data_IF_059799851308
#
_entry.id   IF_059799851308
#
_cell.length_a   1.000
_cell.length_b   1.000
_cell.length_c   1.000
_cell.angle_alpha   90.00
_cell.angle_beta   90.00
_cell.angle_gamma   90.00
#
_symmetry.space_group_name_H-M   'P 1'
#
loop_
_entity.id
_entity.type
_entity.pdbx_description
1 polymer ?
#
# COMPACT_ATOMS: atom_id res chain seq x y z
N UNK A 1 7.28 -16.57 -17.32
CA UNK A 1 8.02 -17.75 -16.62
C UNK A 1 9.49 -17.93 -17.54
N UNK A 2 9.68 -18.16 -19.03
CA UNK A 2 10.22 -18.96 -20.14
C UNK A 2 11.64 -18.22 -19.74
N UNK A 3 11.78 -16.90 -19.57
CA UNK A 3 13.17 -15.95 -19.29
C UNK A 3 13.59 -16.43 -18.11
N UNK A 4 12.56 -16.71 -16.94
CA UNK A 4 13.58 -17.16 -15.62
C UNK A 4 13.96 -18.36 -15.55
N UNK A 5 13.34 -19.30 -16.64
CA UNK A 5 14.08 -20.81 -16.86
C UNK A 5 15.38 -20.85 -17.97
N UNK A 6 15.25 -19.41 -18.64
CA UNK A 6 16.55 -19.31 -19.53
C UNK A 6 17.81 -18.88 -18.88
N UNK A 7 17.01 -17.95 -17.96
CA UNK A 7 18.40 -17.41 -16.76
C UNK A 7 18.53 -18.29 -15.54
N UNK A 8 18.34 -19.22 -15.75
CA UNK A 8 18.18 -20.30 -13.81
C UNK A 8 19.27 -20.70 -13.40
N UNK A 9 20.18 -20.41 -14.02
CA UNK A 9 21.56 -20.27 -13.14
C UNK A 9 22.16 -19.08 -12.60
N UNK A 10 21.89 -18.40 -13.72
CA UNK A 10 21.93 -16.68 -12.93
C UNK A 10 21.55 -16.05 -11.93
N UNK A 11 20.43 -16.63 -11.82
CA UNK A 11 19.42 -16.86 -10.86
C UNK A 11 19.77 -17.49 -9.81
N UNK A 12 20.37 -18.58 -9.62
CA UNK A 12 20.43 -19.08 -8.53
C UNK A 12 21.85 -18.82 -8.10
N UNK A 13 22.94 -18.39 -8.76
CA UNK A 13 24.10 -17.58 -8.62
C UNK A 13 23.53 -15.75 -7.78
N UNK A 14 22.76 -15.67 -7.99
CA UNK A 14 22.63 -14.86 -7.02
C UNK A 14 21.84 -14.73 -5.82
N UNK A 15 20.89 -15.44 -6.14
CA UNK A 15 20.17 -16.04 -4.89
C UNK A 15 20.69 -17.03 -3.39
N UNK A 16 21.61 -18.01 -4.22
CA UNK A 16 22.11 -19.31 -3.10
C UNK A 16 23.04 -18.29 -2.23
N UNK A 17 23.69 -17.54 -2.25
CA UNK A 17 25.00 -16.90 -1.30
C UNK A 17 24.18 -16.04 -0.15
N UNK A 18 23.37 -16.05 -0.87
CA UNK A 18 22.07 -15.28 0.98
C UNK A 18 21.49 -15.95 1.43
N UNK A 19 21.29 -17.33 1.24
CA UNK A 19 20.26 -18.44 1.71
C UNK A 19 21.39 -18.99 3.05
N UNK A 20 21.22 -19.79 4.32
CA UNK A 20 21.90 -20.71 4.51
C UNK A 20 21.94 -21.96 4.51
N UNK A 21 23.03 -22.61 4.54
CA UNK A 21 23.28 -24.30 4.09
C UNK A 21 22.10 -25.16 3.84
N UNK A 22 21.10 -25.24 4.64
CA UNK A 22 20.27 -26.20 4.89
C UNK A 22 19.31 -26.13 3.47
N UNK A 23 19.17 -24.27 3.28
CA UNK A 23 18.13 -23.96 2.22
C UNK A 23 18.99 -23.77 0.86
N UNK A 24 19.98 -24.06 1.16
CA UNK A 24 20.81 -23.75 -0.64
C UNK A 24 20.45 -25.58 -1.29
N UNK A 25 20.60 -26.41 -0.31
CA UNK A 25 20.07 -27.90 -0.83
C UNK A 25 19.00 -27.98 -1.43
N UNK A 26 18.05 -27.17 -0.59
CA UNK A 26 16.49 -27.29 -1.32
C UNK A 26 15.63 -26.16 -1.95
N UNK A 27 17.11 -25.34 -2.16
CA UNK A 27 16.39 -23.91 -2.88
C UNK A 27 16.03 -24.13 -4.68
N UNK A 28 14.97 -23.90 -5.12
CA UNK A 28 14.69 -23.67 -6.64
C UNK A 28 13.78 -22.38 -6.83
N UNK A 29 14.06 -21.43 -8.09
CA UNK A 29 13.28 -20.35 -7.90
C UNK A 29 12.05 -20.96 -8.56
N UNK A 30 11.70 -22.26 -8.47
CA UNK A 30 10.33 -22.61 -9.43
C UNK A 30 9.76 -23.49 -8.17
N UNK A 31 7.96 -23.28 -7.87
CA UNK A 31 8.18 -24.01 -6.71
C UNK A 31 6.47 -24.79 -8.11
N UNK A 32 6.86 -25.90 -8.33
CA UNK A 32 5.70 -26.96 -9.07
C UNK A 32 4.53 -26.88 -8.19
N UNK A 33 3.23 -27.27 -8.49
CA UNK A 33 2.15 -27.66 -8.32
C UNK A 33 1.67 -28.43 -8.35
N UNK A 34 1.11 -29.90 -7.22
CA UNK A 34 1.14 -30.95 -7.35
C UNK A 34 -0.47 -30.78 -8.25
N UNK A 35 -0.37 -31.91 -9.30
CA UNK A 35 -1.56 -32.12 -9.36
C UNK A 35 -2.83 -32.94 -9.27
N UNK A 36 -2.18 -33.48 -8.15
CA UNK A 36 -3.16 -34.45 -7.59
C UNK A 36 -3.72 -33.29 -6.27
N UNK A 37 -3.40 -32.55 -5.52
CA UNK A 37 -3.84 -31.57 -4.66
C UNK A 37 -3.71 -30.07 -4.52
N UNK A 38 -3.36 -29.64 -6.08
CA UNK A 38 -3.04 -28.57 -6.24
C UNK A 38 -2.30 -27.63 -5.22
N UNK A 39 -1.47 -28.15 -4.46
CA UNK A 39 -0.84 -27.54 -3.62
C UNK A 39 0.66 -27.55 -4.10
N UNK A 40 1.56 -26.13 -3.38
CA UNK A 40 2.50 -25.94 -4.25
C UNK A 40 3.38 -26.70 -2.89
N UNK A 41 4.72 -26.75 -3.73
CA UNK A 41 5.60 -28.04 -3.44
C UNK A 41 6.65 -27.63 -3.31
N UNK A 42 7.52 -27.19 -2.10
CA UNK A 42 8.64 -26.69 -1.68
C UNK A 42 9.85 -28.24 -1.67
N UNK A 43 10.02 -28.20 -3.14
CA UNK A 43 10.99 -29.16 -3.70
C UNK A 43 12.36 -28.89 -4.42
N UNK A 44 12.78 -29.28 -4.26
CA UNK A 44 14.21 -28.67 -5.28
C UNK A 44 13.90 -29.57 -6.88
N UNK A 45 14.40 -28.49 -7.43
CA UNK A 45 14.00 -29.06 -9.41
C UNK A 45 15.54 -29.36 -9.04
N UNK A 46 15.50 -30.80 -9.82
CA UNK A 46 16.85 -31.35 -10.45
C UNK A 46 16.81 -31.44 -11.52
N UNK A 47 16.51 -30.75 -12.79
CA UNK A 47 17.02 -30.80 -13.87
C UNK A 47 15.65 -29.52 -14.39
N UNK A 48 16.50 -29.06 -15.76
CA UNK A 48 14.87 -28.29 -16.31
C UNK A 48 15.49 -28.33 -17.77
N UNK A 49 13.76 -28.92 -18.05
CA UNK A 49 14.38 -28.61 -19.95
C UNK A 49 13.74 -27.23 -20.46
N UNK A 50 14.46 -26.40 -21.20
CA UNK A 50 13.96 -25.11 -21.53
C UNK A 50 13.53 -25.03 -22.94
N UNK A 51 13.64 -26.47 -23.24
CA UNK A 51 12.98 -26.37 -25.12
C UNK A 51 11.45 -27.00 -24.86
N UNK A 52 11.21 -27.75 -23.74
CA UNK A 52 9.50 -28.23 -23.64
C UNK A 52 8.88 -26.91 -22.37
N UNK A 53 9.73 -25.99 -22.14
CA UNK A 53 9.21 -24.71 -20.76
C UNK A 53 8.77 -25.94 -19.50
N UNK A 54 9.80 -27.05 -18.94
CA UNK A 54 9.60 -27.77 -17.97
C UNK A 54 10.54 -28.31 -17.01
N UNK A 55 10.35 -28.28 -15.70
CA UNK A 55 11.04 -28.32 -14.68
C UNK A 55 10.70 -30.12 -14.61
N UNK A 56 11.70 -30.49 -13.65
CA UNK A 56 11.99 -32.32 -13.00
C UNK A 56 12.12 -32.16 -11.94
N UNK A 57 11.32 -32.63 -11.21
CA UNK A 57 11.97 -32.62 -9.72
C UNK A 57 11.38 -33.80 -8.87
N UNK A 58 12.22 -33.87 -7.77
CA UNK A 58 11.89 -35.25 -6.69
C UNK A 58 10.68 -35.20 -6.13
N UNK A 59 9.58 -36.07 -5.38
CA UNK A 59 8.98 -35.68 -4.58
C UNK A 59 8.66 -37.52 -4.08
N UNK A 60 9.50 -37.47 -3.26
CA UNK A 60 9.96 -38.96 -2.61
C UNK A 60 10.20 -40.19 -2.90
N UNK A 61 11.01 -39.60 -3.51
CA UNK A 61 11.83 -40.50 -4.71
C UNK A 61 11.28 -40.60 -5.87
N UNK A 62 10.58 -40.40 -6.11
CA UNK A 62 9.79 -40.47 -7.52
C UNK A 62 10.14 -39.21 -8.48
N UNK A 63 10.68 -39.30 -9.87
CA UNK A 63 11.14 -37.92 -10.48
C UNK A 63 9.72 -37.74 -11.06
N UNK A 64 9.47 -36.47 -10.99
CA UNK A 64 7.94 -36.02 -11.63
C UNK A 64 8.31 -35.01 -12.54
N UNK A 65 7.64 -34.63 -13.86
CA UNK A 65 7.24 -33.22 -13.95
C UNK A 65 6.59 -32.29 -14.19
N UNK A 66 7.31 -31.20 -14.71
CA UNK A 66 5.84 -30.41 -14.48
C UNK A 66 6.35 -28.73 -15.79
N UNK A 67 5.14 -28.51 -16.42
CA UNK A 67 5.23 -27.53 -17.30
C UNK A 67 5.15 -26.05 -16.32
N UNK A 68 6.22 -25.62 -16.54
CA UNK A 68 6.11 -23.98 -16.12
C UNK A 68 4.96 -23.12 -16.40
N UNK A 69 4.37 -23.75 -17.61
CA UNK A 69 2.96 -22.43 -18.25
C UNK A 69 1.86 -22.82 -17.21
N UNK A 70 0.71 -22.21 -17.68
CA UNK A 70 -0.71 -22.90 -17.36
C UNK A 70 -1.10 -23.04 -15.68
N UNK A 71 -0.39 -22.45 -15.01
CA UNK A 71 -0.71 -22.73 -13.61
C UNK A 71 0.25 -23.71 -12.75
N UNK A 72 0.34 -24.59 -13.54
CA UNK A 72 1.11 -25.85 -12.60
C UNK A 72 2.90 -25.24 -12.25
N UNK A 73 3.20 -23.85 -12.29
CA UNK A 73 4.38 -23.89 -11.48
C UNK A 73 3.65 -22.25 -10.89
N UNK A 74 4.91 -21.95 -9.33
CA UNK A 74 4.59 -20.33 -9.56
C UNK A 74 6.28 -20.21 -9.21
N UNK A 75 6.81 -19.04 -8.62
CA UNK A 75 7.91 -18.92 -8.58
C UNK A 75 8.35 -18.29 -7.00
N UNK A 76 9.49 -18.64 -6.41
CA UNK A 76 9.45 -18.09 -5.45
C UNK A 76 9.96 -16.08 -5.48
N UNK A 77 9.52 -15.84 -3.90
CA UNK A 77 8.74 -13.99 -3.85
C UNK A 77 9.53 -13.67 -4.16
N UNK A 78 11.37 -13.49 -4.36
CA UNK A 78 12.21 -12.63 -4.78
C UNK A 78 12.36 -12.29 -6.45
N UNK A 79 12.34 -13.64 -6.83
CA UNK A 79 12.08 -13.92 -8.26
C UNK A 79 10.76 -13.57 -8.81
N UNK A 80 9.79 -13.58 -8.52
CA UNK A 80 8.44 -13.31 -8.84
C UNK A 80 8.34 -12.23 -8.96
N UNK A 81 9.00 -11.34 -8.07
CA UNK A 81 8.68 -9.76 -8.16
C UNK A 81 9.75 -9.46 -9.32
N UNK A 82 10.66 -9.85 -9.55
CA UNK A 82 11.79 -9.31 -10.37
C UNK A 82 10.80 -10.03 -11.82
N UNK A 83 10.32 -10.79 -12.04
CA UNK A 83 9.41 -11.52 -13.75
C UNK A 83 8.40 -10.60 -13.39
N UNK A 84 7.82 -10.33 -12.11
CA UNK A 84 6.35 -9.13 -12.67
C UNK A 84 6.87 -7.73 -13.35
N UNK A 85 7.86 -7.17 -12.44
CA UNK A 85 8.52 -6.05 -13.07
C UNK A 85 9.06 -6.23 -14.18
N UNK A 86 9.58 -7.06 -15.02
CA UNK A 86 9.80 -7.71 -16.29
C UNK A 86 8.70 -7.48 -17.06
N UNK A 87 7.91 -8.48 -17.04
CA UNK A 87 6.53 -8.52 -17.85
C UNK A 87 5.33 -7.52 -17.73
N UNK A 88 5.39 -6.73 -16.50
CA UNK A 88 4.47 -5.39 -16.63
C UNK A 88 5.17 -3.99 -17.01
N UNK A 89 6.64 -4.35 -17.27
CA UNK A 89 7.20 -3.21 -17.29
C UNK A 89 7.06 -2.12 -16.36
N UNK A 90 7.02 -2.19 -15.38
CA UNK A 90 7.12 -1.25 -14.03
C UNK A 90 8.08 -0.37 -13.83
N UNK A 91 7.53 0.73 -13.69
CA UNK A 91 8.50 2.26 -13.55
C UNK A 91 8.81 2.40 -12.27
N UNK A 92 7.92 2.16 -11.47
CA UNK A 92 8.27 2.88 -10.30
C UNK A 92 7.42 1.87 -9.16
N UNK A 93 8.08 1.82 -8.08
CA UNK A 93 7.45 0.32 -7.17
C UNK A 93 7.85 1.02 -5.34
N UNK A 94 6.73 1.19 -4.91
CA UNK A 94 6.64 1.32 -3.38
C UNK A 94 6.82 0.21 -2.33
N UNK A 95 7.11 -0.25 -1.75
CA UNK A 95 7.60 -1.00 -0.52
C UNK A 95 7.80 -1.15 0.42
N UNK A 96 7.44 -1.88 1.34
CA UNK A 96 7.30 -1.66 3.41
C UNK A 96 9.40 -1.85 3.37
N UNK A 97 10.10 -1.32 4.40
CA UNK A 97 11.40 -1.59 4.62
C UNK A 97 11.60 -2.97 4.94
N UNK A 98 10.64 -3.64 5.16
CA UNK A 98 11.13 -4.59 5.37
C UNK A 98 11.14 -6.09 4.32
N UNK A 99 11.32 -5.29 2.96
CA UNK A 99 11.24 -5.60 2.04
C UNK A 99 12.44 -5.72 1.12
N UNK A 100 13.17 -4.36 1.86
CA UNK A 100 14.28 -3.35 1.51
C UNK A 100 15.52 -5.08 0.86
N UNK A 101 15.67 -5.98 1.13
CA UNK A 101 17.10 -6.82 1.22
C UNK A 101 16.05 -7.91 -0.12
N UNK A 102 14.63 -8.03 0.06
CA UNK A 102 14.13 -8.44 -1.19
C UNK A 102 13.93 -7.60 -2.46
N UNK A 103 13.76 -6.19 -2.42
CA UNK A 103 13.88 -5.57 -3.88
C UNK A 103 15.46 -5.26 -4.12
N UNK A 104 16.17 -5.41 -3.12
CA UNK A 104 17.92 -5.53 -4.09
C UNK A 104 18.10 -6.52 -4.39
N UNK A 105 17.80 -7.96 -4.37
CA UNK A 105 17.62 -9.36 -4.78
C UNK A 105 16.76 -9.15 -6.26
N UNK A 106 15.88 -8.79 -6.28
CA UNK A 106 14.56 -8.65 -7.32
C UNK A 106 15.44 -7.46 -8.35
N UNK A 107 15.94 -6.63 -8.20
CA UNK A 107 16.53 -5.45 -8.83
C UNK A 107 17.90 -6.14 -9.51
N UNK A 108 18.82 -7.37 -9.14
CA UNK A 108 19.89 -7.58 -9.72
C UNK A 108 18.90 -9.35 -10.46
N UNK A 109 17.68 -9.46 -10.24
CA UNK A 109 17.48 -10.61 -11.00
C UNK A 109 16.96 -10.14 -12.47
N UNK A 110 16.03 -8.67 -12.50
CA UNK A 110 15.47 -8.08 -13.28
C UNK A 110 16.75 -7.83 -14.42
N UNK A 111 18.35 -6.98 -13.79
CA UNK A 111 19.28 -6.28 -14.58
C UNK A 111 20.11 -7.71 -15.24
N UNK A 112 19.94 -8.65 -15.04
CA UNK A 112 20.22 -10.25 -15.29
C UNK A 112 19.04 -10.54 -16.54
N UNK A 113 17.95 -10.18 -16.54
CA UNK A 113 16.60 -10.49 -17.36
C UNK A 113 17.15 -9.47 -18.59
N UNK A 114 18.06 -8.34 -18.20
CA UNK A 114 18.26 -7.06 -19.19
C UNK A 114 17.67 -6.04 -19.63
N UNK A 115 16.54 -6.27 -18.52
CA UNK A 115 15.71 -4.66 -18.33
C UNK A 115 15.86 -4.03 -16.62
N UNK A 116 16.05 -2.75 -16.70
CA UNK A 116 16.05 -1.93 -16.02
C UNK A 116 15.41 -2.14 -14.59
N UNK A 117 15.71 -1.86 -13.29
CA UNK A 117 14.85 -1.75 -12.29
C UNK A 117 13.59 -0.68 -12.02
N UNK A 118 12.90 -1.13 -11.56
CA UNK A 118 11.75 0.25 -11.29
C UNK A 118 12.48 1.19 -10.49
N UNK A 119 12.03 2.66 -10.71
CA UNK A 119 12.34 3.80 -9.63
C UNK A 119 11.98 3.33 -8.29
N UNK A 120 11.98 3.56 -6.65
CA UNK A 120 11.31 3.77 -6.15
C UNK A 120 11.44 4.16 -4.66
N UNK A 121 10.91 3.60 -3.71
CA UNK A 121 11.51 3.68 -2.14
C UNK A 121 10.83 2.92 -1.05
N UNK A 122 11.62 2.94 -0.36
CA UNK A 122 11.21 1.80 1.46
C UNK A 122 10.22 3.04 1.89
N UNK A 123 9.10 2.68 1.97
CA UNK A 123 8.42 3.48 3.05
C UNK A 123 8.78 2.43 4.50
N UNK A 124 8.17 3.27 5.90
CA UNK A 124 8.74 3.09 7.09
C UNK A 124 6.97 2.56 7.99
N UNK A 125 7.26 1.49 8.38
CA UNK A 125 6.26 1.19 9.06
C UNK A 125 5.34 1.81 10.08
N UNK A 126 3.55 1.12 9.64
CA UNK A 126 2.85 2.06 10.30
C UNK A 126 2.67 1.51 12.05
N UNK A 127 2.53 2.34 12.90
CA UNK A 127 2.51 1.96 14.58
C UNK A 127 1.72 2.11 14.99
N UNK A 128 0.69 1.29 16.07
CA UNK A 128 -0.14 1.47 17.16
C UNK A 128 -0.04 2.72 17.73
N UNK A 129 -1.31 2.77 18.80
CA UNK A 129 -1.02 3.98 19.76
C UNK A 129 -0.03 4.45 20.72
N UNK A 130 0.92 2.78 20.78
CA UNK A 130 1.82 2.64 22.09
C UNK A 130 3.03 2.60 21.09
N UNK A 131 3.18 2.83 20.01
CA UNK A 131 4.15 2.68 18.99
C UNK A 131 4.74 1.43 19.09
N UNK A 132 3.83 0.37 18.80
CA UNK A 132 4.39 -1.29 18.52
C UNK A 132 3.75 -1.09 16.53
N UNK A 133 4.68 -2.15 16.05
CA UNK A 133 4.56 -2.59 14.93
C UNK A 133 2.82 -2.99 14.90
N UNK A 134 1.92 -3.03 13.50
CA UNK A 134 0.57 -2.89 13.42
C UNK A 134 0.67 -4.02 12.55
N UNK A 135 0.34 -4.90 13.16
CA UNK A 135 -0.19 -6.47 12.58
C UNK A 135 -1.79 -6.95 12.48
N UNK A 136 -2.39 -7.60 11.90
CA UNK A 136 -3.35 -8.23 11.00
C UNK A 136 -3.89 -9.43 12.70
N UNK A 137 -2.95 -10.11 12.55
CA UNK A 137 -3.42 -10.84 13.70
C UNK A 137 -3.68 -10.38 15.40
N UNK A 138 -2.80 -8.82 15.37
CA UNK A 138 -2.83 -8.38 16.35
C UNK A 138 -4.41 -7.37 16.94
N UNK A 139 -4.54 -7.02 15.64
CA UNK A 139 -5.40 -6.34 15.34
C UNK A 139 -5.63 -4.84 16.13
N UNK A 140 -4.12 -4.29 16.01
CA UNK A 140 -3.81 -3.15 16.85
C UNK A 140 -3.82 -1.99 16.38
N UNK A 141 -4.46 -1.85 15.27
CA UNK A 141 -4.78 -0.54 14.15
C UNK A 141 -5.99 -0.20 13.58
N UNK A 142 -6.02 1.00 12.90
CA UNK A 142 -7.19 0.92 12.39
C UNK A 142 -7.21 0.68 10.79
N UNK A 143 -8.64 0.18 10.59
CA UNK A 143 -8.32 -0.25 8.69
C UNK A 143 -8.97 0.71 7.85
N UNK A 144 -8.72 0.86 6.85
CA UNK A 144 -9.39 1.98 5.64
C UNK A 144 -10.57 2.21 6.01
N UNK A 145 -11.98 1.12 6.34
CA UNK A 145 -13.15 1.33 6.02
C UNK A 145 -13.40 1.98 7.48
N UNK A 146 -12.48 1.79 8.63
CA UNK A 146 -12.57 2.58 9.61
C UNK A 146 -12.45 3.94 10.21
N UNK A 147 -11.74 4.15 8.82
CA UNK A 147 -10.79 5.37 8.72
C UNK A 147 -12.26 6.42 8.09
N UNK A 148 -12.65 5.49 6.86
CA UNK A 148 -13.80 6.09 6.15
C UNK A 148 -15.19 6.22 6.47
N UNK A 149 -15.66 5.81 7.81
CA UNK A 149 -16.70 6.26 8.57
C UNK A 149 -16.28 7.82 9.30
N UNK A 150 -15.17 8.29 9.12
CA UNK A 150 -15.08 9.59 10.11
C UNK A 150 -14.61 10.96 8.92
N UNK A 151 -13.96 10.17 8.29
CA UNK A 151 -13.29 11.32 7.13
C UNK A 151 -13.80 10.84 5.72
N UNK A 152 -13.02 11.34 5.02
CA UNK A 152 -12.62 11.48 3.39
C UNK A 152 -11.68 10.88 3.03
N UNK A 153 -11.66 9.87 2.02
CA UNK A 153 -10.50 9.36 1.18
C UNK A 153 -8.81 10.30 0.91
N UNK A 154 -9.16 11.61 0.70
CA UNK A 154 -8.75 12.37 0.51
C UNK A 154 -7.43 12.99 1.38
N UNK A 155 -8.23 13.20 2.98
CA UNK A 155 -7.18 13.15 4.21
C UNK A 155 -6.71 11.91 4.62
N UNK A 156 -6.86 10.88 4.05
CA UNK A 156 -5.98 9.35 4.54
C UNK A 156 -5.09 9.24 3.56
N UNK A 157 -5.20 9.81 2.65
CA UNK A 157 -4.32 9.60 0.90
C UNK A 157 -3.18 10.96 1.71
N UNK A 158 -3.59 12.12 2.04
CA UNK A 158 -2.68 13.10 2.20
C UNK A 158 -1.52 12.50 3.85
N UNK A 159 -2.92 12.04 4.88
CA UNK A 159 -1.72 11.16 5.45
C UNK A 159 -0.76 10.09 5.58
N UNK A 160 -1.63 8.96 4.77
CA UNK A 160 -0.65 8.57 4.15
C UNK A 160 0.87 8.87 3.41
N UNK A 161 0.35 9.42 2.24
CA UNK A 161 1.58 10.32 1.53
C UNK A 161 2.57 11.10 2.30
N UNK A 162 2.44 11.95 3.47
CA UNK A 162 3.23 12.71 3.88
C UNK A 162 4.34 12.34 4.33
N UNK A 163 5.49 12.90 4.57
CA UNK A 163 6.79 12.01 5.18
C UNK A 163 6.81 10.29 4.80
N UNK A 164 6.58 9.58 4.30
CA UNK A 164 6.80 8.51 3.91
C UNK A 164 8.01 7.17 4.50
N UNK A 165 8.84 8.32 4.73
CA UNK A 165 10.06 8.03 5.39
C UNK A 165 10.20 7.76 7.00
N UNK A 166 9.60 7.95 7.39
CA UNK A 166 8.96 8.34 8.92
C UNK A 166 7.96 7.23 9.71
N UNK A 167 8.01 6.23 10.35
CA UNK A 167 7.07 5.39 10.92
C UNK A 167 5.94 6.57 11.61
N UNK A 168 4.76 5.76 11.52
CA UNK A 168 3.55 6.83 11.34
C UNK A 168 2.89 5.93 12.47
N UNK A 169 2.13 7.05 12.89
CA UNK A 169 1.02 5.95 14.22
C UNK A 169 -0.29 5.76 13.20
N UNK A 170 -0.93 4.97 13.31
CA UNK A 170 -2.45 4.63 12.44
C UNK A 170 -3.08 3.84 14.01
N UNK A 171 -3.78 4.54 14.41
CA UNK A 171 -4.76 4.71 15.05
C UNK A 171 -5.98 5.88 15.16
N UNK A 172 -7.42 5.23 15.94
CA UNK A 172 -8.43 6.70 16.09
C UNK A 172 -8.00 7.91 16.24
N UNK A 173 -7.05 7.94 17.35
CA UNK A 173 -7.45 9.40 17.66
C UNK A 173 -6.52 10.42 16.69
N UNK A 174 -5.60 9.88 15.71
CA UNK A 174 -4.90 10.38 15.04
C UNK A 174 -5.74 11.21 13.87
N UNK A 175 -7.26 10.67 13.34
CA UNK A 175 -8.11 10.70 12.58
C UNK A 175 -8.86 12.26 12.35
N UNK A 176 -9.23 13.01 13.69
CA UNK A 176 -9.29 14.41 13.80
C UNK A 176 -7.99 15.04 13.30
N UNK A 177 -6.55 14.86 13.77
CA UNK A 177 -5.36 15.56 13.16
C UNK A 177 -5.25 15.47 12.39
N UNK A 178 -5.24 14.28 11.11
CA UNK A 178 -4.78 14.31 10.14
C UNK A 178 -6.06 14.66 8.77
N UNK A 179 -7.09 14.81 9.25
CA UNK A 179 -8.38 15.65 8.62
C UNK A 179 -7.92 17.10 8.92
N UNK A 180 -7.77 18.01 10.15
CA UNK A 180 -7.87 19.28 10.15
C UNK A 180 -6.59 19.40 9.78
N UNK A 181 -5.16 18.73 9.14
CA UNK A 181 -3.86 18.62 8.67
C UNK A 181 -4.57 19.03 6.88
N UNK A 182 -5.34 18.08 6.34
CA UNK A 182 -6.03 18.59 5.63
C UNK A 182 -6.38 19.68 4.72
N UNK A 183 -7.47 19.84 5.70
CA UNK A 183 -8.42 21.51 5.38
C UNK A 183 -7.52 22.35 5.50
N UNK A 184 -6.55 22.11 6.30
CA UNK A 184 -5.50 23.10 6.58
C UNK A 184 -4.77 23.22 5.24
N UNK A 185 -4.21 22.34 4.56
CA UNK A 185 -3.30 22.46 3.34
C UNK A 185 -4.33 22.99 2.43
N UNK A 186 -5.47 22.58 2.09
CA UNK A 186 -6.66 22.91 1.10
C UNK A 186 -6.73 24.78 1.38
N UNK A 187 -6.76 25.21 2.63
CA UNK A 187 -6.69 26.41 2.98
C UNK A 187 -5.64 27.43 2.48
N UNK A 188 -4.49 26.98 3.19
CA UNK A 188 -3.23 27.82 2.48
C UNK A 188 -3.12 27.24 0.73
N UNK A 189 -3.49 26.58 0.39
CA UNK A 189 -3.49 26.40 -1.57
C UNK A 189 -3.83 27.60 -1.77
N UNK A 190 -4.83 28.47 -1.41
CA UNK A 190 -5.73 29.78 -1.97
C UNK A 190 -4.59 30.53 -2.18
N UNK A 191 -3.33 30.75 -1.11
CA UNK A 191 -3.09 31.84 -1.34
C UNK A 191 -1.33 31.48 -1.81
N UNK A 192 -1.49 30.18 -2.16
CA UNK A 192 0.15 29.81 -3.27
C UNK A 192 0.35 30.13 -4.72
N UNK A 193 1.23 30.15 -5.50
CA UNK A 193 1.34 30.46 -6.56
C UNK A 193 1.52 29.34 -6.85
N UNK A 194 1.70 28.91 -8.57
CA UNK A 194 1.42 27.34 -9.00
C UNK A 194 2.63 26.97 -8.67
N UNK A 195 3.68 27.27 -8.72
CA UNK A 195 5.03 26.73 -8.13
C UNK A 195 4.98 26.14 -6.53
N UNK A 196 4.67 27.04 -5.91
CA UNK A 196 4.37 26.62 -4.60
C UNK A 196 3.21 25.44 -4.42
N UNK A 197 1.43 25.50 -4.93
CA UNK A 197 0.77 24.79 -5.21
C UNK A 197 1.33 23.41 -5.50
N UNK A 198 2.35 22.89 -6.15
CA UNK A 198 2.71 21.55 -6.50
C UNK A 198 3.45 21.65 -5.49
N UNK A 199 3.89 22.09 -4.65
CA UNK A 199 4.97 21.79 -3.51
C UNK A 199 3.33 21.15 -2.62
N UNK A 200 2.05 21.61 -2.60
CA UNK A 200 1.17 21.01 -1.72
C UNK A 200 0.70 20.01 -1.26
N UNK A 201 0.85 19.29 -0.86
CA UNK A 201 0.52 17.75 -1.15
C UNK A 201 -1.11 17.26 -1.22
N UNK A 202 -2.11 18.44 -0.96
CA UNK A 202 -3.50 18.28 -1.41
C UNK A 202 -3.31 18.18 -2.94
N UNK A 203 -2.71 18.96 -3.83
CA UNK A 203 -2.27 19.39 -5.04
C UNK A 203 -2.02 17.98 -5.62
N UNK A 204 -1.46 16.74 -5.11
CA UNK A 204 -1.21 15.79 -5.67
C UNK A 204 -2.43 14.54 -5.31
N UNK A 205 -3.04 14.87 -4.37
CA UNK A 205 -4.00 14.04 -3.67
C UNK A 205 -5.39 14.51 -4.62
N UNK A 206 -5.52 15.93 -4.71
CA UNK A 206 -6.62 15.79 -5.68
C UNK A 206 -6.55 16.15 -7.18
N UNK A 207 -4.98 15.88 -7.99
CA UNK A 207 -4.99 15.55 -9.08
C UNK A 207 -4.72 16.90 -9.98
N UNK A 208 -4.83 17.88 -9.16
CA UNK A 208 -3.96 19.32 -9.57
C UNK A 208 -5.46 20.41 -9.79
N UNK A 209 -6.26 19.24 -9.11
CA UNK A 209 -8.27 19.92 -8.59
C UNK A 209 -8.29 20.58 -8.09
N UNK A 210 -7.66 21.24 -7.14
CA UNK A 210 -7.54 21.61 -5.43
C UNK A 210 -9.22 22.28 -5.16
N UNK A 211 -10.50 21.84 -4.20
CA UNK A 211 -10.88 22.51 -3.80
C UNK A 211 -11.21 23.69 -3.22
N UNK A 212 -11.57 24.58 -3.90
CA UNK A 212 -11.67 26.46 -2.69
C UNK A 212 -12.41 26.51 -2.32
N UNK A 213 -13.08 25.79 -0.74
CA UNK A 213 -13.75 25.31 0.28
C UNK A 213 -13.07 26.09 1.22
N UNK A 214 -13.69 27.36 1.85
CA UNK A 214 -12.86 27.90 3.00
C UNK A 214 -13.58 27.42 3.93
N UNK A 215 -12.56 27.30 5.06
CA UNK A 215 -12.81 26.36 6.41
C UNK A 215 -13.49 27.25 7.36
N UNK A 216 -14.75 26.39 7.79
CA UNK A 216 -15.58 27.31 8.15
C UNK A 216 -15.37 26.83 10.47
N UNK A 217 -14.80 25.86 10.79
CA UNK A 217 -13.94 25.01 11.76
C UNK A 217 -13.24 24.40 11.16
N UNK A 218 -12.21 23.80 12.70
CA UNK A 218 -11.65 22.57 12.30
C UNK A 218 -12.42 21.08 12.50
N UNK A 219 -12.41 20.07 12.29
CA UNK A 219 -12.53 19.01 12.39
C UNK A 219 -12.84 18.31 13.56
N UNK A 220 -11.40 18.42 14.29
CA UNK A 220 -11.74 18.59 15.73
C UNK A 220 -12.76 19.37 16.67
N UNK A 221 -13.06 20.40 16.51
CA UNK A 221 -14.36 21.34 16.77
C UNK A 221 -15.09 20.72 16.22
N UNK A 222 -15.78 20.10 14.99
CA UNK A 222 -16.73 19.85 14.78
C UNK A 222 -17.03 18.47 16.03
N UNK A 223 -16.53 17.81 15.90
CA UNK A 223 -16.45 16.34 16.64
C UNK A 223 -16.77 16.62 18.04
N UNK A 224 -16.63 17.85 19.02
CA UNK A 224 -16.49 18.22 20.05
C UNK A 224 -17.79 18.91 19.81
N UNK A 225 -18.25 19.74 19.04
CA UNK A 225 -19.83 20.28 18.58
C UNK A 225 -21.02 19.46 18.45
N UNK A 226 -20.49 18.01 17.67
CA UNK A 226 -21.37 17.09 17.95
C UNK A 226 -21.66 15.66 19.22
N UNK A 227 -20.43 16.02 19.81
CA UNK A 227 -20.80 15.30 21.34
C UNK A 227 -21.64 16.20 22.37
N UNK A 228 -21.34 17.37 22.46
CA UNK A 228 -22.00 18.80 22.96
C UNK A 228 -23.14 18.91 23.10
N UNK A 229 -23.73 18.99 21.52
CA UNK A 229 -25.14 19.01 21.12
C UNK A 229 -26.08 18.42 21.14
N UNK A 230 -25.21 16.78 21.36
CA UNK A 230 -25.96 15.74 21.02
C UNK A 230 -26.90 16.07 19.95
N UNK A 231 -26.26 16.50 18.94
CA UNK A 231 -26.82 16.75 17.28
C UNK A 231 -27.30 15.11 16.88
N UNK A 232 -28.51 15.11 16.55
CA UNK A 232 -29.00 13.01 15.83
C UNK A 232 -29.07 13.34 14.75
N UNK A 233 -29.25 14.74 13.85
CA UNK A 233 -29.69 14.85 12.46
C UNK A 233 -28.73 15.92 12.34
N UNK A 234 -28.04 16.06 10.48
CA UNK A 234 -27.46 16.69 10.04
C UNK A 234 -28.17 17.96 10.00
N UNK A 235 -29.18 18.42 9.75
CA UNK A 235 -30.48 19.82 9.93
C UNK A 235 -29.80 20.55 10.69
N UNK A 236 -29.85 19.64 12.30
CA UNK A 236 -29.71 20.21 13.53
C UNK A 236 -28.29 20.29 14.20
N UNK A 237 -27.25 19.55 13.80
CA UNK A 237 -25.97 20.46 13.52
C UNK A 237 -25.40 20.87 12.88
N UNK A 238 -25.77 21.54 11.72
CA UNK A 238 -26.04 22.68 11.13
C UNK A 238 -26.34 24.00 11.69
N UNK A 239 -27.71 23.53 12.08
CA UNK A 239 -28.34 24.86 12.93
C UNK A 239 -27.03 25.33 14.49
N UNK A 240 -26.04 24.38 14.55
CA UNK A 240 -25.14 24.86 15.74
C UNK A 240 -23.88 25.41 14.73
N UNK A 241 -23.49 25.05 13.71
CA UNK A 241 -22.40 25.47 12.95
C UNK A 241 -22.68 26.71 12.55
N UNK A 242 -23.70 27.23 12.05
CA UNK A 242 -24.75 28.46 11.93
C UNK A 242 -24.43 29.30 12.64
N UNK A 243 -24.24 28.79 13.66
CA UNK A 243 -24.33 29.94 15.16
C UNK A 243 -22.44 30.75 15.46
N UNK A 244 -21.57 30.01 15.05
CA UNK A 244 -20.20 29.80 14.50
C UNK A 244 -19.80 30.97 13.07
N UNK A 245 -20.78 30.87 12.39
CA UNK A 245 -19.94 31.58 11.21
C UNK A 245 -21.41 31.54 10.60
N UNK A 246 -22.17 32.88 10.49
CA UNK A 246 -23.63 33.25 10.64
C UNK A 246 -23.09 33.75 9.04
N UNK A 247 -24.61 33.57 7.87
CA UNK A 247 -24.65 33.83 6.58
C UNK A 247 -23.54 32.69 5.83
N UNK A 248 -23.83 31.56 6.41
CA UNK A 248 -23.24 30.48 5.18
C UNK A 248 -24.43 29.38 4.85
N UNK A 249 -24.19 28.86 3.24
CA UNK A 249 -25.12 28.10 3.05
C UNK A 249 -24.43 26.31 2.65
N UNK A 250 -24.81 25.30 3.40
CA UNK A 250 -24.52 24.35 3.27
C UNK A 250 -23.66 24.20 1.55
N UNK A 251 -24.44 23.93 0.55
CA UNK A 251 -24.63 24.12 -0.50
C UNK A 251 -23.18 24.39 -1.00
N UNK A 252 -22.46 25.72 0.10
CA UNK A 252 -21.28 26.13 -0.44
C UNK A 252 -19.97 25.10 -0.04
N UNK A 253 -20.12 24.08 1.40
CA UNK A 253 -19.36 23.56 1.54
C UNK A 253 -19.57 22.34 1.31
N UNK A 254 -19.32 21.46 0.42
CA UNK A 254 -19.63 20.56 0.03
C UNK A 254 -18.67 19.50 0.75
N UNK A 255 -16.83 20.05 1.40
CA UNK A 255 -16.55 18.57 1.98
C UNK A 255 -16.25 19.04 3.49
N UNK A 256 -17.11 19.96 3.80
CA UNK A 256 -17.19 19.93 5.35
C UNK A 256 -18.63 19.46 5.87
N UNK A 257 -19.82 19.60 4.54
CA UNK A 257 -21.31 19.09 4.37
C UNK A 257 -20.75 17.56 4.43
N UNK A 258 -19.31 16.95 3.61
CA UNK A 258 -19.56 15.58 3.60
C UNK A 258 -18.72 15.08 5.38
N UNK A 259 -18.03 15.76 5.70
CA UNK A 259 -17.84 15.07 7.49
C UNK A 259 -18.96 15.48 8.39
N UNK A 260 -20.07 16.37 8.13
CA UNK A 260 -21.16 16.47 9.01
C UNK A 260 -21.61 14.99 8.78
N UNK A 261 -21.94 14.56 7.70
CA UNK A 261 -22.76 13.94 7.09
C UNK A 261 -22.34 12.55 7.99
N UNK A 262 -21.08 12.19 7.35
CA UNK A 262 -20.27 11.22 8.27
C UNK A 262 -20.27 11.02 9.75
N UNK A 263 -20.02 12.01 10.70
CA UNK A 263 -20.37 11.90 11.50
C UNK A 263 -22.00 11.70 12.33
N UNK A 264 -22.40 12.27 11.80
CA UNK A 264 -23.94 11.93 12.49
C UNK A 264 -24.44 10.63 11.79
N UNK A 265 -23.93 9.65 10.83
CA UNK A 265 -24.04 8.00 10.66
C UNK A 265 -23.08 7.31 11.47
N UNK A 266 -22.38 7.86 12.40
CA UNK A 266 -21.78 6.65 13.26
C UNK A 266 -22.40 7.25 14.77
N UNK A 267 -23.56 8.04 14.68
CA UNK A 267 -23.89 7.88 16.39
C UNK A 267 -25.38 7.28 16.20
#
# INVERSE_FOLDING_TARGET
LKIILENYEGIMNIILPTLGKERQKTYSPFLPVCPDTGHVLEIPVVEIDQSNSKIIFDNKGKKLESSILDGNCKLQWKVDWAMRWFALDIDFEMYGKDLIESAILSTKIINLLGKKSPSGFAYELFLDEKGEKISKSKGNGITIDQWLKYASPESLSLYMYQNPKRAKKLYKEIVPKAVDEYLDNIEKSKKQTEQQLVMNPVWHVHNGSVPKEDMIMSFSMLLNLVETSNADSKDLLWKFVKKYKSNIQETNFPIFDGLVSLLIHQK
#
